data_IF_666756593420
#
_entry.id   IF_666756593420
#
_cell.length_a   1.000
_cell.length_b   1.000
_cell.length_c   1.000
_cell.angle_alpha   90.00
_cell.angle_beta   90.00
_cell.angle_gamma   90.00
#
_symmetry.space_group_name_H-M   'P 1'
#
loop_
_entity.id
_entity.type
_entity.pdbx_description
1 polymer ?
#
# COMPACT_ATOMS: atom_id res chain seq x y z
N UNK A 1 -16.85 -19.54 -15.79
CA UNK A 1 -17.29 -18.68 -17.08
C UNK A 1 -18.84 -17.90 -16.84
N UNK A 2 -18.93 -16.50 -16.42
CA UNK A 2 -19.58 -15.30 -16.42
C UNK A 2 -19.70 -15.63 -17.90
N UNK A 3 -21.29 -16.15 -18.37
CA UNK A 3 -21.63 -16.13 -20.38
C UNK A 3 -22.00 -14.72 -20.14
N UNK A 4 -21.47 -14.57 -20.66
CA UNK A 4 -21.85 -12.62 -20.87
C UNK A 4 -22.93 -13.18 -22.53
N UNK A 5 -23.75 -12.35 -22.46
CA UNK A 5 -25.27 -12.49 -23.44
C UNK A 5 -24.47 -11.78 -24.82
N UNK A 6 -24.27 -12.98 -25.80
CA UNK A 6 -23.58 -12.64 -27.11
C UNK A 6 -24.31 -11.11 -27.90
N UNK A 7 -25.20 -11.18 -27.76
CA UNK A 7 -26.06 -9.78 -28.00
C UNK A 7 -25.70 -8.79 -27.45
N UNK A 8 -25.53 -8.36 -26.61
CA UNK A 8 -24.93 -7.50 -25.89
C UNK A 8 -23.76 -6.95 -26.34
N UNK A 9 -22.96 -7.73 -26.65
CA UNK A 9 -21.16 -7.75 -26.21
C UNK A 9 -21.60 -7.23 -28.14
N UNK A 10 -22.28 -7.84 -28.93
CA UNK A 10 -22.35 -7.22 -30.51
C UNK A 10 -23.24 -5.98 -30.33
N UNK A 11 -23.54 -5.39 -29.75
CA UNK A 11 -24.28 -4.24 -29.46
C UNK A 11 -23.67 -3.18 -29.33
N UNK A 12 -22.43 -3.56 -29.08
CA UNK A 12 -21.58 -2.48 -27.97
C UNK A 12 -20.62 -2.16 -29.34
N UNK A 13 -20.49 -0.61 -29.01
CA UNK A 13 -19.03 0.20 -29.90
C UNK A 13 -17.95 -0.30 -29.53
N UNK A 14 -16.90 -0.23 -30.61
CA UNK A 14 -15.56 -0.51 -30.38
C UNK A 14 -14.90 -0.03 -29.01
N UNK A 15 -15.64 1.41 -28.58
CA UNK A 15 -14.78 1.96 -27.62
C UNK A 15 -15.27 0.80 -26.34
N UNK A 16 -17.09 0.82 -25.96
CA UNK A 16 -17.23 0.16 -25.49
C UNK A 16 -17.16 -1.32 -24.91
N UNK A 17 -16.35 -1.86 -25.99
CA UNK A 17 -15.76 -3.47 -26.13
C UNK A 17 -14.63 -2.97 -25.38
N UNK A 18 -13.41 -2.13 -26.08
CA UNK A 18 -12.23 -1.84 -25.40
C UNK A 18 -12.25 -1.80 -23.99
N UNK A 19 -12.82 -0.79 -23.55
CA UNK A 19 -13.01 -0.74 -22.11
C UNK A 19 -13.58 -1.80 -21.44
N UNK A 20 -14.47 -2.65 -21.71
CA UNK A 20 -15.10 -4.23 -20.96
C UNK A 20 -13.67 -5.21 -21.07
N UNK A 21 -12.99 -5.24 -21.81
CA UNK A 21 -11.87 -5.97 -22.03
C UNK A 21 -10.22 -5.66 -20.89
N UNK A 22 -10.26 -4.00 -20.97
CA UNK A 22 -9.56 -3.27 -19.71
C UNK A 22 -10.07 -3.43 -18.71
N UNK A 23 -11.53 -3.53 -17.87
CA UNK A 23 -12.13 -4.04 -16.87
C UNK A 23 -11.37 -5.15 -16.43
N UNK A 24 -12.08 -5.99 -17.44
CA UNK A 24 -11.53 -7.81 -17.24
C UNK A 24 -9.93 -8.08 -16.53
N UNK A 25 -9.11 -6.98 -17.93
CA UNK A 25 -7.75 -7.20 -17.23
C UNK A 25 -7.43 -6.74 -15.85
N UNK A 26 -7.58 -5.62 -15.41
CA UNK A 26 -7.38 -4.68 -14.37
C UNK A 26 -8.77 -5.97 -13.40
N UNK A 27 -9.31 -6.50 -13.57
CA UNK A 27 -9.75 -7.17 -12.40
C UNK A 27 -8.86 -8.47 -12.22
N UNK A 28 -8.29 -9.06 -13.03
CA UNK A 28 -7.39 -10.34 -12.91
C UNK A 28 -5.89 -9.73 -12.51
N UNK A 29 -5.49 -8.55 -12.80
CA UNK A 29 -4.52 -8.09 -11.90
C UNK A 29 -4.74 -7.41 -10.30
N UNK A 30 -6.36 -7.28 -9.97
CA UNK A 30 -6.61 -6.76 -8.39
C UNK A 30 -6.48 -8.22 -7.53
N UNK A 31 -6.74 -9.45 -8.36
CA UNK A 31 -6.67 -10.85 -7.56
C UNK A 31 -5.39 -11.17 -7.71
N UNK A 32 -4.28 -10.72 -8.45
CA UNK A 32 -3.27 -10.85 -8.25
C UNK A 32 -2.33 -10.32 -7.13
N UNK A 33 -2.77 -8.86 -6.91
CA UNK A 33 -2.39 -7.69 -5.89
C UNK A 33 -3.21 -8.26 -4.43
N UNK A 34 -4.34 -9.11 -4.36
CA UNK A 34 -5.14 -9.89 -3.72
C UNK A 34 -4.20 -10.97 -3.06
N UNK A 35 -3.79 -11.71 -3.78
CA UNK A 35 -2.93 -12.57 -3.45
C UNK A 35 -1.76 -12.49 -2.88
N UNK A 36 -0.81 -11.54 -3.90
CA UNK A 36 0.04 -11.14 -3.10
C UNK A 36 0.06 -10.75 -1.37
N UNK A 37 -1.32 -9.47 -1.44
CA UNK A 37 -1.48 -9.26 0.08
C UNK A 37 -1.63 -10.24 1.14
N UNK A 38 -2.36 -11.32 0.92
CA UNK A 38 -2.38 -12.46 1.69
C UNK A 38 -0.87 -13.17 1.83
N UNK A 39 -0.41 -13.44 0.75
CA UNK A 39 0.72 -14.13 1.51
C UNK A 39 1.95 -13.44 1.99
N UNK A 40 1.79 -11.85 1.81
CA UNK A 40 2.70 -10.79 2.69
C UNK A 40 2.40 -10.80 4.10
N UNK A 41 0.79 -10.99 4.49
CA UNK A 41 0.34 -11.60 5.68
C UNK A 41 0.40 -12.60 6.41
N UNK A 42 0.80 -13.66 6.08
CA UNK A 42 1.12 -15.11 6.36
C UNK A 42 2.36 -15.19 6.51
N UNK A 43 3.55 -14.63 6.07
CA UNK A 43 4.99 -14.50 6.28
C UNK A 43 5.14 -13.80 7.42
N UNK A 44 3.77 -12.19 7.47
CA UNK A 44 4.22 -11.81 8.66
C UNK A 44 3.97 -12.26 9.86
N UNK A 45 2.61 -12.90 9.77
CA UNK A 45 2.32 -13.52 11.08
C UNK A 45 2.80 -14.63 11.56
N UNK A 46 3.57 -15.40 10.57
CA UNK A 46 4.55 -16.85 10.85
C UNK A 46 5.57 -16.29 11.53
N UNK A 47 6.36 -15.39 10.96
CA UNK A 47 7.36 -14.79 11.30
C UNK A 47 7.45 -13.71 12.32
N UNK A 48 6.80 -13.34 12.84
CA UNK A 48 6.24 -12.10 14.08
C UNK A 48 6.06 -13.01 15.27
N UNK A 49 6.85 -12.61 16.04
CA UNK A 49 6.70 -13.28 17.94
C UNK A 49 5.01 -12.90 18.72
N UNK A 50 5.17 -11.59 18.01
CA UNK A 50 3.60 -10.51 18.40
C UNK A 50 3.03 -10.05 17.11
N UNK A 51 2.30 -10.54 16.32
CA UNK A 51 1.59 -10.02 15.25
C UNK A 51 0.78 -8.83 15.28
N UNK A 52 0.36 -7.85 14.45
CA UNK A 52 -0.50 -7.11 15.09
C UNK A 52 -0.92 -6.71 13.80
N UNK A 53 -2.57 -6.71 13.79
CA UNK A 53 -2.95 -6.41 12.45
C UNK A 53 -3.28 -5.21 11.70
N UNK A 54 -2.87 -4.40 12.65
CA UNK A 54 -2.61 -2.79 12.24
C UNK A 54 -0.99 -2.50 11.44
N UNK A 55 0.03 -3.26 11.42
CA UNK A 55 1.33 -3.07 11.03
C UNK A 55 1.02 -3.55 9.76
N UNK A 56 0.09 -4.38 9.01
CA UNK A 56 -0.13 -4.84 7.63
C UNK A 56 -1.04 -3.67 7.00
N UNK A 57 -2.89 -4.02 7.28
CA UNK A 57 -3.37 -3.19 7.61
C UNK A 57 -4.37 -2.21 8.29
N UNK A 58 -3.99 -1.13 8.37
CA UNK A 58 -4.61 -0.07 9.26
C UNK A 58 -5.90 0.11 9.24
N UNK A 59 -6.79 -0.40 9.26
CA UNK A 59 -8.36 -0.10 8.94
C UNK A 59 -8.95 0.98 9.68
N UNK A 60 -8.60 1.66 10.48
CA UNK A 60 -8.93 2.83 11.15
C UNK A 60 -8.48 3.97 10.22
N UNK A 61 -7.44 4.15 10.04
CA UNK A 61 -6.87 4.79 9.10
C UNK A 61 -7.38 5.05 8.15
N UNK A 62 -7.71 4.14 7.01
CA UNK A 62 -8.12 3.93 5.96
C UNK A 62 -9.56 4.20 5.84
N UNK A 63 -10.35 3.99 6.91
CA UNK A 63 -12.03 4.60 6.99
C UNK A 63 -12.05 6.01 7.43
N UNK A 64 -10.75 6.65 8.26
CA UNK A 64 -10.52 7.63 8.37
C UNK A 64 -10.33 8.45 7.16
N UNK A 65 -10.07 8.27 6.22
CA UNK A 65 -9.19 8.97 4.79
C UNK A 65 -10.51 8.78 3.67
N UNK A 66 -11.47 7.38 3.57
CA UNK A 66 -12.59 8.18 3.07
C UNK A 66 -13.30 8.75 3.64
N UNK A 67 -13.83 8.81 5.27
CA UNK A 67 -14.49 9.60 5.47
C UNK A 67 -14.30 11.38 5.44
N UNK A 68 -12.70 11.67 5.43
CA UNK A 68 -11.95 13.26 5.88
C UNK A 68 -11.85 13.42 4.02
N UNK A 69 -12.00 13.03 3.06
CA UNK A 69 -11.99 13.46 1.81
C UNK A 69 -9.75 13.54 1.73
N UNK A 70 -9.47 13.52 0.68
CA UNK A 70 -7.92 13.22 0.74
C UNK A 70 -7.27 14.72 0.12
N UNK A 71 -8.08 15.40 0.69
CA UNK A 71 -7.19 17.17 1.06
C UNK A 71 -5.75 17.31 1.15
N UNK A 72 -4.95 16.17 1.87
CA UNK A 72 -4.27 16.01 2.27
C UNK A 72 -3.07 15.23 1.99
N UNK A 73 -3.19 14.00 1.04
CA UNK A 73 -2.64 12.96 0.33
C UNK A 73 -1.13 12.84 0.36
N UNK A 74 -0.59 14.44 0.08
CA UNK A 74 0.82 14.72 -0.19
C UNK A 74 1.66 14.28 1.06
N UNK A 75 0.86 14.71 2.37
CA UNK A 75 1.51 14.76 3.71
C UNK A 75 1.94 13.04 4.18
N UNK A 76 0.87 11.99 4.15
CA UNK A 76 0.92 11.40 4.05
C UNK A 76 2.31 9.77 3.39
N UNK A 77 3.03 10.64 2.76
CA UNK A 77 4.48 10.04 2.54
C UNK A 77 5.28 11.03 3.38
N UNK A 78 5.56 10.20 4.53
CA UNK A 78 6.87 9.69 4.68
C UNK A 78 6.64 9.08 6.16
N UNK A 79 7.53 7.45 6.37
CA UNK A 79 7.51 7.35 7.61
C UNK A 79 8.77 8.68 8.52
N UNK A 80 7.76 9.67 9.12
CA UNK A 80 8.83 10.64 10.02
C UNK A 80 10.37 9.75 10.55
N UNK A 81 11.32 9.40 9.67
CA UNK A 81 12.42 8.95 10.08
C UNK A 81 12.85 9.80 11.47
N UNK A 82 12.28 8.93 12.90
CA UNK A 82 13.38 9.65 13.49
C UNK A 82 14.77 9.94 13.82
N UNK A 83 14.79 11.01 13.54
CA UNK A 83 16.47 11.08 13.32
C UNK A 83 17.06 11.88 14.65
N UNK A 84 16.38 12.20 15.59
CA UNK A 84 16.61 12.36 16.82
C UNK A 84 17.97 11.21 17.77
N UNK A 85 17.93 10.40 17.00
CA UNK A 85 19.31 8.97 17.66
C UNK A 85 20.24 9.21 16.41
N UNK A 86 20.36 9.66 15.08
CA UNK A 86 21.08 9.73 14.38
C UNK A 86 21.98 11.26 14.83
N UNK A 87 21.26 12.35 14.77
CA UNK A 87 21.19 13.43 15.28
C UNK A 87 22.16 13.45 17.04
N UNK A 88 21.60 12.78 17.98
CA UNK A 88 22.61 12.16 19.14
C UNK A 88 23.35 11.81 18.81
N UNK A 89 23.93 10.73 18.33
CA UNK A 89 24.77 10.20 17.31
C UNK A 89 26.34 10.90 16.86
N UNK A 90 25.95 12.04 16.21
CA UNK A 90 26.60 13.18 15.46
C UNK A 90 27.45 14.03 16.52
N UNK A 91 26.05 13.95 17.97
CA UNK A 91 26.56 15.17 18.63
C UNK A 91 27.51 14.07 19.21
N UNK A 92 27.63 13.41 19.80
CA UNK A 92 28.54 12.70 20.06
C UNK A 92 29.69 11.86 19.86
N UNK A 93 29.85 12.09 18.43
CA UNK A 93 31.17 11.75 17.52
C UNK A 93 31.97 13.29 17.52
N UNK A 94 31.14 14.21 17.32
CA UNK A 94 31.97 15.66 17.67
C UNK A 94 33.03 15.96 18.98
N UNK A 95 31.81 15.35 19.85
CA UNK A 95 32.16 15.72 20.80
C UNK A 95 33.55 14.74 21.47
N UNK A 96 33.41 13.47 20.95
CA UNK A 96 34.92 12.69 21.04
C UNK A 96 36.00 12.84 20.20
N UNK A 97 35.93 13.79 18.88
CA UNK A 97 36.64 14.10 18.29
C UNK A 97 37.29 15.12 18.88
N UNK A 98 36.85 15.95 19.49
CA UNK A 98 37.11 17.47 20.46
C UNK A 98 38.33 17.11 21.31
N UNK A 99 38.35 16.22 22.24
CA UNK A 99 38.60 15.34 23.57
C UNK A 99 39.74 14.62 23.08
N UNK A 100 39.98 14.17 22.00
CA UNK A 100 41.37 13.02 21.53
C UNK A 100 42.30 13.83 20.74
N UNK A 101 42.58 15.05 20.88
CA UNK A 101 43.55 15.99 19.81
C UNK A 101 44.35 16.39 20.94
#
# INVERSE_FOLDING_TARGET
MQVYDTELILSWTPREFQNFIKGAQLRIVDQYEGMAKQAMFNRYAQNSKRAKEKKMFDAQTARKRVMNGTGNWKESREPKINTDRYRAAQKAMKAYRMKGG
#
